data_IF_002395841785
#
_entry.id   IF_002395841785
#
_cell.length_a   1.000
_cell.length_b   1.000
_cell.length_c   1.000
_cell.angle_alpha   90.00
_cell.angle_beta   90.00
_cell.angle_gamma   90.00
#
_symmetry.space_group_name_H-M   'P 1'
#
loop_
_entity.id
_entity.type
_entity.pdbx_description
1 polymer ?
#
# COMPACT_ATOMS: atom_id res chain seq x y z
N UNK A 1 19.13 -70.51 -4.14
CA UNK A 1 19.97 -69.58 -5.70
C UNK A 1 18.94 -68.17 -6.13
N UNK A 2 18.80 -67.38 -6.38
CA UNK A 2 19.37 -66.41 -6.18
C UNK A 2 18.95 -64.84 -5.43
N UNK A 3 19.73 -64.59 -5.03
CA UNK A 3 20.01 -63.05 -5.12
C UNK A 3 19.31 -61.78 -5.60
N UNK A 4 18.68 -61.27 -4.68
CA UNK A 4 19.36 -59.78 -4.57
C UNK A 4 18.79 -58.58 -5.45
N UNK A 5 18.19 -57.69 -5.32
CA UNK A 5 18.80 -56.06 -5.18
C UNK A 5 17.20 -55.39 -5.09
N UNK A 6 17.03 -54.33 -4.28
CA UNK A 6 16.73 -53.56 -4.09
C UNK A 6 16.96 -52.09 -4.57
N UNK A 7 16.29 -51.70 -5.25
CA UNK A 7 16.41 -50.06 -5.67
C UNK A 7 15.69 -49.36 -6.72
N UNK A 8 14.34 -49.60 -6.48
CA UNK A 8 13.06 -49.43 -7.00
C UNK A 8 11.95 -48.50 -6.66
N UNK A 9 11.86 -48.33 -4.95
CA UNK A 9 11.10 -47.56 -4.91
C UNK A 9 11.75 -45.99 -4.42
N UNK A 10 12.63 -45.43 -5.34
CA UNK A 10 13.72 -44.26 -4.57
C UNK A 10 13.60 -43.55 -5.95
N UNK A 11 12.83 -43.85 -7.26
CA UNK A 11 13.02 -43.03 -8.41
C UNK A 11 11.24 -42.56 -9.03
N UNK A 12 10.48 -43.03 -7.79
CA UNK A 12 9.41 -42.77 -8.24
C UNK A 12 8.54 -41.10 -7.26
N UNK A 13 9.99 -40.76 -6.24
CA UNK A 13 9.24 -40.40 -5.28
C UNK A 13 9.77 -38.69 -5.52
N UNK A 14 10.43 -38.39 -6.79
CA UNK A 14 10.82 -37.73 -7.03
C UNK A 14 10.81 -36.65 -8.22
N UNK A 15 9.51 -37.11 -9.20
CA UNK A 15 8.42 -36.19 -10.05
C UNK A 15 7.20 -35.71 -9.65
N UNK A 16 7.02 -34.79 -8.30
CA UNK A 16 6.37 -33.75 -7.48
C UNK A 16 7.11 -32.29 -7.60
N UNK A 17 7.92 -31.70 -8.44
CA UNK A 17 8.04 -30.54 -8.55
C UNK A 17 7.32 -30.40 -9.70
N UNK A 18 6.73 -28.98 -9.99
CA UNK A 18 6.48 -28.00 -10.86
C UNK A 18 4.93 -28.67 -11.71
N UNK A 19 4.22 -28.22 -10.64
CA UNK A 19 3.09 -27.90 -10.85
C UNK A 19 2.40 -26.34 -10.48
N UNK A 20 3.22 -25.62 -11.33
CA UNK A 20 2.34 -24.35 -11.56
C UNK A 20 2.65 -23.20 -10.39
N UNK A 21 3.82 -22.35 -10.41
CA UNK A 21 3.71 -20.71 -10.18
C UNK A 21 3.06 -20.28 -11.13
N UNK A 22 2.10 -18.83 -10.62
CA UNK A 22 1.38 -18.34 -11.17
C UNK A 22 -0.24 -18.81 -11.01
N UNK A 23 -1.36 -18.04 -9.62
CA UNK A 23 -2.10 -17.54 -9.74
C UNK A 23 -2.07 -16.55 -8.50
N UNK A 24 -1.45 -15.34 -9.48
CA UNK A 24 -2.08 -13.62 -8.36
C UNK A 24 -3.55 -13.69 -8.20
N UNK A 25 -3.81 -13.74 -7.34
CA UNK A 25 -5.49 -13.18 -6.72
C UNK A 25 -5.31 -12.06 -7.73
N UNK A 26 -5.33 -11.47 -8.94
CA UNK A 26 -6.18 -10.60 -9.32
C UNK A 26 -7.63 -10.33 -9.10
N UNK A 27 -7.87 -10.12 -7.76
CA UNK A 27 -8.73 -10.32 -7.35
C UNK A 27 -9.53 -8.45 -8.01
N UNK A 28 -10.26 -9.02 -9.40
CA UNK A 28 -11.17 -8.40 -10.04
C UNK A 28 -12.45 -8.11 -9.34
N UNK A 29 -12.33 -7.03 -8.60
CA UNK A 29 -13.36 -5.61 -8.44
C UNK A 29 -14.91 -6.37 -8.44
N UNK A 30 -15.05 -6.43 -6.89
CA UNK A 30 -16.05 -5.83 -6.87
C UNK A 30 -15.93 -4.17 -6.68
N UNK A 31 -15.99 -3.38 -8.02
CA UNK A 31 -16.11 -2.06 -7.52
C UNK A 31 -16.44 -1.30 -6.76
N UNK A 32 -16.40 -1.86 -5.63
CA UNK A 32 -16.92 -0.78 -4.34
C UNK A 32 -15.96 0.65 -4.69
N UNK A 33 -16.28 1.51 -5.23
CA UNK A 33 -15.38 2.66 -5.03
C UNK A 33 -15.29 2.91 -3.78
N UNK A 34 -13.77 2.84 -3.85
CA UNK A 34 -13.14 2.63 -2.07
C UNK A 34 -13.01 4.32 -1.72
N UNK A 35 -13.71 4.59 -0.91
CA UNK A 35 -13.31 5.93 -0.40
C UNK A 35 -11.61 6.14 -0.23
N UNK A 36 -10.95 7.28 -0.83
CA UNK A 36 -9.74 7.99 -0.90
C UNK A 36 -8.98 7.62 0.63
N UNK A 37 -9.87 7.55 1.61
CA UNK A 37 -9.58 7.95 2.98
C UNK A 37 -8.87 5.88 3.16
N UNK A 38 -10.15 5.12 2.86
CA UNK A 38 -9.86 3.79 3.25
C UNK A 38 -8.36 3.09 2.29
N UNK A 39 -8.35 3.99 0.79
CA UNK A 39 -7.26 3.53 0.32
C UNK A 39 -6.15 3.98 0.45
N UNK A 40 -5.84 5.42 1.51
CA UNK A 40 -4.35 5.97 1.62
C UNK A 40 -4.43 4.72 3.08
N UNK A 41 -5.13 4.80 4.02
CA UNK A 41 -4.83 3.77 5.09
C UNK A 41 -4.19 2.92 4.57
N UNK A 42 -4.59 2.30 4.02
CA UNK A 42 -4.11 0.23 3.49
C UNK A 42 -2.90 0.73 3.03
N UNK A 43 -1.84 1.97 2.25
CA UNK A 43 -0.92 2.27 2.17
C UNK A 43 -0.12 2.66 3.37
N UNK A 44 -0.68 3.07 4.05
CA UNK A 44 0.46 4.05 5.47
C UNK A 44 1.38 2.95 5.77
N UNK A 45 2.29 3.05 6.23
CA UNK A 45 3.43 1.91 7.17
C UNK A 45 2.10 1.58 8.54
N UNK A 46 2.52 0.49 9.07
CA UNK A 46 2.53 -0.04 10.82
C UNK A 46 2.36 1.39 11.25
N UNK A 47 3.78 2.14 11.20
CA UNK A 47 4.59 2.98 12.00
C UNK A 47 3.01 4.40 12.45
N UNK A 48 2.49 4.67 10.95
CA UNK A 48 1.65 5.62 10.90
C UNK A 48 0.74 5.20 11.64
N UNK A 49 0.17 4.12 10.67
CA UNK A 49 -1.49 3.71 11.30
C UNK A 49 -1.41 3.69 13.05
N UNK A 50 -0.39 3.47 13.72
CA UNK A 50 -0.03 3.20 15.48
C UNK A 50 -0.42 4.22 15.91
N UNK A 51 -0.21 5.50 15.34
CA UNK A 51 0.34 6.66 15.97
C UNK A 51 -1.26 7.59 15.21
N UNK A 52 -2.16 7.38 14.46
CA UNK A 52 -4.04 7.84 14.11
C UNK A 52 -3.99 7.43 15.43
N UNK A 53 -5.14 8.77 15.43
CA UNK A 53 -6.28 8.45 16.42
C UNK A 53 -7.31 8.75 15.66
N UNK A 54 -7.92 7.26 16.14
CA UNK A 54 -8.82 6.71 15.14
C UNK A 54 -8.68 6.15 14.26
N UNK A 55 -9.74 5.89 13.02
CA UNK A 55 -9.67 4.75 12.07
C UNK A 55 -9.51 6.03 10.56
N UNK A 56 -9.07 5.18 9.32
CA UNK A 56 -9.66 5.30 7.92
C UNK A 56 -10.69 6.34 7.98
N UNK A 57 -11.91 6.43 8.79
CA UNK A 57 -13.20 7.37 8.51
C UNK A 57 -13.29 8.66 8.50
N UNK A 58 -11.62 8.66 9.75
CA UNK A 58 -11.58 10.08 10.48
C UNK A 58 -10.88 10.83 9.52
N UNK A 59 -9.79 10.39 8.72
CA UNK A 59 -9.35 11.30 7.82
C UNK A 59 -10.45 12.62 7.21
N UNK A 60 -9.35 13.92 6.87
CA UNK A 60 -10.16 14.95 6.42
C UNK A 60 -9.47 14.89 5.13
N UNK A 61 -10.04 14.71 3.96
CA UNK A 61 -10.05 15.17 2.58
C UNK A 61 -10.17 16.70 2.35
N UNK A 62 -9.38 16.91 0.93
CA UNK A 62 -9.10 18.23 0.94
C UNK A 62 -8.99 18.06 -0.51
N UNK A 63 -9.44 18.21 -2.32
CA UNK A 63 -9.65 17.91 -3.12
C UNK A 63 -9.03 19.15 -4.32
N UNK A 64 -9.14 20.29 -3.83
CA UNK A 64 -9.21 21.70 -4.34
C UNK A 64 -7.37 22.35 -4.58
N UNK A 65 -6.69 21.47 -4.71
CA UNK A 65 -5.04 22.19 -3.56
C UNK A 65 -4.84 23.13 -4.88
N UNK A 66 -4.17 24.08 -4.16
CA UNK A 66 -3.82 25.06 -5.22
C UNK A 66 -1.89 24.43 -4.92
N UNK A 67 -0.88 25.42 -6.34
CA UNK A 67 0.43 24.61 -6.11
C UNK A 67 1.09 24.78 -4.65
N UNK A 68 0.90 25.80 -4.24
CA UNK A 68 0.89 25.93 -2.96
C UNK A 68 0.69 25.04 -1.78
N UNK A 69 -0.42 24.48 -2.01
CA UNK A 69 -1.09 23.64 -0.46
C UNK A 69 -0.37 22.24 -1.44
N UNK A 70 0.29 22.03 -2.94
CA UNK A 70 1.17 21.01 -3.49
C UNK A 70 2.72 20.82 -2.88
N UNK A 71 2.97 22.25 -2.98
CA UNK A 71 4.41 22.57 -2.55
C UNK A 71 5.42 22.07 -1.22
N UNK A 72 4.84 21.96 -0.26
CA UNK A 72 4.89 21.10 1.22
C UNK A 72 5.08 19.71 1.17
N UNK A 73 4.38 18.96 -0.15
CA UNK A 73 4.71 17.82 0.19
C UNK A 73 6.18 17.53 -0.39
N UNK A 74 6.76 16.69 -0.32
CA UNK A 74 7.67 15.43 -0.85
C UNK A 74 7.29 14.42 -1.94
N UNK A 75 7.53 14.55 -3.58
CA UNK A 75 7.16 13.69 -3.85
C UNK A 75 7.93 12.08 -3.58
N UNK A 76 7.19 11.81 -3.42
CA UNK A 76 7.23 10.00 -3.15
C UNK A 76 8.16 9.21 -4.09
N UNK A 77 8.22 9.19 -5.48
CA UNK A 77 9.60 9.30 -6.61
C UNK A 77 10.10 10.79 -7.20
N UNK A 78 11.15 10.43 -8.15
CA UNK A 78 12.05 11.38 -8.21
C UNK A 78 10.96 12.39 -10.03
N UNK A 79 9.58 12.14 -9.51
CA UNK A 79 8.84 12.97 -10.84
C UNK A 79 8.13 14.00 -10.05
N UNK A 80 7.46 15.16 -10.74
CA UNK A 80 6.80 16.10 -10.62
C UNK A 80 5.44 15.32 -10.09
N UNK A 81 4.63 15.87 -8.70
CA UNK A 81 3.35 15.28 -8.52
C UNK A 81 2.19 15.64 -9.65
N UNK A 82 1.23 14.87 -9.44
CA UNK A 82 0.44 14.84 -10.55
C UNK A 82 -0.66 15.93 -10.26
N UNK A 83 -1.27 16.72 -11.03
CA UNK A 83 -2.21 17.74 -10.94
C UNK A 83 -3.44 17.53 -10.67
N UNK A 84 -4.10 15.94 -10.76
CA UNK A 84 -5.16 15.65 -10.16
C UNK A 84 -4.91 14.95 -8.71
N UNK A 85 -4.71 15.25 -8.05
CA UNK A 85 -4.24 14.96 -6.62
C UNK A 85 -5.25 15.35 -5.16
N UNK A 86 -5.36 14.79 -3.99
CA UNK A 86 -6.68 15.14 -2.98
C UNK A 86 -5.37 14.99 -1.82
N UNK A 87 -5.68 15.57 -0.95
CA UNK A 87 -4.50 15.63 0.44
C UNK A 87 -5.80 14.55 1.37
N UNK A 88 -4.86 13.72 2.27
CA UNK A 88 -5.88 13.13 2.88
C UNK A 88 -4.79 13.29 4.28
N UNK A 89 -5.83 14.10 5.34
CA UNK A 89 -4.98 14.16 6.68
C UNK A 89 -5.58 13.23 8.14
N UNK A 90 -4.63 12.57 8.31
CA UNK A 90 -4.95 11.92 9.95
C UNK A 90 -4.81 12.56 11.36
N UNK A 91 -5.48 12.62 11.81
CA UNK A 91 -5.11 12.93 13.24
C UNK A 91 -4.08 12.13 13.61
N UNK A 92 -2.65 12.77 14.35
CA UNK A 92 -1.66 11.62 14.95
C UNK A 92 -1.44 12.18 16.73
N UNK A 93 -1.69 11.13 17.77
CA UNK A 93 -1.23 11.39 19.00
C UNK A 93 0.36 12.09 18.60
N UNK A 94 1.08 12.29 17.77
CA UNK A 94 2.41 12.93 17.99
C UNK A 94 1.93 14.21 17.12
N UNK A 95 1.12 14.56 16.97
CA UNK A 95 0.65 15.82 16.55
C UNK A 95 1.44 17.34 16.58
N UNK A 96 1.65 16.89 17.99
CA UNK A 96 2.22 18.52 18.71
C UNK A 96 3.64 18.44 18.14
N UNK A 97 4.33 17.57 17.99
CA UNK A 97 5.86 17.21 17.76
C UNK A 97 6.04 17.42 16.46
N UNK A 98 5.62 16.19 15.75
CA UNK A 98 5.53 15.92 14.26
C UNK A 98 4.35 15.99 13.42
N UNK A 99 3.72 17.03 13.33
CA UNK A 99 2.38 17.13 12.93
C UNK A 99 1.35 16.10 12.90
N UNK A 100 0.23 15.90 11.72
CA UNK A 100 -0.25 14.97 11.62
C UNK A 100 0.22 14.17 10.29
N UNK A 101 -0.60 12.84 10.39
CA UNK A 101 -0.29 12.23 8.90
C UNK A 101 -0.85 12.60 7.59
N UNK A 102 0.08 13.52 7.09
CA UNK A 102 -1.10 14.06 5.44
C UNK A 102 -0.36 13.48 4.35
N UNK A 103 -0.76 12.49 3.55
CA UNK A 103 -0.79 12.05 2.01
C UNK A 103 -1.25 12.65 1.17
N UNK A 104 -0.73 13.22 -0.08
CA UNK A 104 -1.11 13.37 -1.26
C UNK A 104 -1.38 12.08 -2.19
N UNK A 105 -2.39 12.07 -2.67
CA UNK A 105 -2.75 10.76 -2.97
C UNK A 105 -3.14 11.00 -5.14
N UNK A 106 -2.96 10.46 -5.77
CA UNK A 106 -3.11 10.64 -6.99
C UNK A 106 -4.73 9.46 -7.51
N UNK A 107 -5.82 10.33 -7.54
CA UNK A 107 -7.46 10.15 -7.37
C UNK A 107 -7.73 8.58 -8.92
N UNK A 108 -7.00 9.34 -9.86
CA UNK A 108 -6.73 8.41 -11.05
C UNK A 108 -6.20 6.77 -10.83
N UNK A 109 -4.68 7.02 -10.25
CA UNK A 109 -3.91 5.84 -10.01
C UNK A 109 -4.50 5.30 -8.25
N UNK A 110 -4.82 5.92 -7.43
CA UNK A 110 -5.40 4.91 -6.34
C UNK A 110 -3.72 5.53 -5.37
N UNK A 111 -3.20 5.74 -5.59
CA UNK A 111 -1.33 5.29 -5.18
C UNK A 111 -1.21 7.06 -4.51
N UNK A 112 -0.27 6.96 -3.28
CA UNK A 112 0.49 7.98 -2.41
C UNK A 112 1.73 8.35 -3.70
N UNK A 113 1.18 9.35 -3.71
CA UNK A 113 2.33 10.15 -4.31
C UNK A 113 3.47 11.48 -4.12
N UNK A 114 2.42 11.58 -2.56
CA UNK A 114 3.62 12.73 -2.10
C UNK A 114 3.20 12.35 -0.27
N UNK A 115 4.24 13.28 0.49
CA UNK A 115 3.89 13.16 2.04
C UNK A 115 5.00 14.55 2.07
N UNK A 116 4.44 15.07 3.64
CA UNK A 116 5.12 15.55 4.29
C UNK A 116 5.68 15.59 5.09
N UNK A 117 6.82 16.18 5.48
CA UNK A 117 8.15 16.22 5.82
C UNK A 117 7.99 16.12 7.63
N UNK A 118 7.84 14.88 8.43
CA UNK A 118 7.74 15.26 10.04
C UNK A 118 9.24 15.53 10.75
N UNK A 119 9.23 16.07 11.77
CA UNK A 119 10.23 16.71 12.30
C UNK A 119 10.38 15.79 13.91
#
# INVERSE_FOLDING_TARGET
MKKSIRIIPLILMLIILSAMVGCGNKDSSAIKTKDVREIVWTQLSKSEQNEIVGTWKDGKIEKNLTEKDISEFQPKDSGAIAKEVYSVTFKSKNEPTLGNVKKLVNIKSNTIVGTVIRK
#
